data_IF_502406001633
#
_entry.id   IF_502406001633
#
_cell.length_a   1.000
_cell.length_b   1.000
_cell.length_c   1.000
_cell.angle_alpha   90.00
_cell.angle_beta   90.00
_cell.angle_gamma   90.00
#
_symmetry.space_group_name_H-M   'P 1'
#
loop_
_entity.id
_entity.type
_entity.pdbx_description
1 polymer ?
#
# COMPACT_ATOMS: atom_id res chain seq x y z
N UNK A 1 -17.94 -10.99 21.67
CA UNK A 1 -16.53 -10.65 20.59
C UNK A 1 -17.28 -8.94 20.04
N UNK A 2 -16.12 -8.43 19.81
CA UNK A 2 -16.68 -7.38 19.21
C UNK A 2 -15.60 -6.99 18.31
N UNK A 3 -16.34 -6.97 16.60
CA UNK A 3 -15.68 -6.95 15.83
C UNK A 3 -15.74 -5.32 15.53
N UNK A 4 -14.23 -4.37 15.22
CA UNK A 4 -14.35 -3.26 15.37
C UNK A 4 -14.42 -3.14 13.65
N UNK A 5 -14.97 -2.01 13.34
CA UNK A 5 -15.39 -1.84 11.69
C UNK A 5 -13.70 -0.62 11.70
N UNK A 6 -13.07 -1.23 10.69
CA UNK A 6 -11.79 -0.43 10.48
C UNK A 6 -11.95 0.51 9.43
N UNK A 7 -11.38 1.94 9.96
CA UNK A 7 -11.59 2.93 8.79
C UNK A 7 -10.37 2.44 7.59
N UNK A 8 -11.26 1.92 6.36
CA UNK A 8 -10.13 1.73 5.57
C UNK A 8 -10.89 2.21 4.21
N UNK A 9 -9.86 3.07 3.55
CA UNK A 9 -10.21 3.57 2.69
C UNK A 9 -9.69 2.68 1.00
N UNK A 10 -10.86 3.03 0.74
CA UNK A 10 -10.07 1.84 -0.77
C UNK A 10 -10.41 2.89 -1.71
N UNK A 11 -9.54 2.76 -3.21
CA UNK A 11 -9.24 3.48 -4.17
C UNK A 11 -9.61 2.25 -5.15
N UNK A 12 -10.47 2.94 -6.50
CA UNK A 12 -10.57 2.09 -7.55
C UNK A 12 -10.06 2.68 -8.56
N UNK A 13 -9.42 2.47 -9.41
CA UNK A 13 -8.53 2.83 -10.71
C UNK A 13 -9.33 1.99 -11.78
N UNK A 14 -10.19 3.01 -12.37
CA UNK A 14 -11.03 2.36 -13.30
C UNK A 14 -10.49 3.26 -14.87
N UNK A 15 -10.66 2.30 -15.42
CA UNK A 15 -10.82 2.38 -17.61
C UNK A 15 -11.84 1.53 -18.22
N UNK A 16 -12.42 2.45 -19.43
CA UNK A 16 -13.18 1.79 -20.10
C UNK A 16 -14.13 0.57 -19.67
N UNK A 17 -14.62 0.58 -18.21
CA UNK A 17 -15.71 -0.17 -17.64
C UNK A 17 -14.64 -1.15 -17.13
N UNK A 18 -13.50 -1.21 -17.00
CA UNK A 18 -12.39 -2.43 -16.31
C UNK A 18 -11.84 -1.73 -15.24
N UNK A 19 -11.86 -2.86 -14.13
CA UNK A 19 -11.32 -2.10 -13.45
C UNK A 19 -9.79 -2.29 -13.61
N UNK A 20 -8.56 -1.46 -13.25
CA UNK A 20 -6.84 -1.59 -13.94
C UNK A 20 -6.36 -2.03 -12.24
N UNK A 21 -6.64 -1.62 -11.22
CA UNK A 21 -5.84 -1.68 -9.93
C UNK A 21 -7.02 -1.08 -8.95
N UNK A 22 -6.59 -1.87 -7.48
CA UNK A 22 -7.65 -1.45 -6.19
C UNK A 22 -6.03 -1.25 -5.41
N UNK A 23 -6.54 -0.07 -4.97
CA UNK A 23 -5.86 0.06 -3.26
C UNK A 23 -6.63 0.40 -2.32
N UNK A 24 -5.90 -0.10 -1.11
CA UNK A 24 -6.35 -0.21 0.35
C UNK A 24 -5.53 1.27 1.38
N UNK A 25 -6.12 1.59 2.02
CA UNK A 25 -5.34 2.35 3.22
C UNK A 25 -6.08 2.14 4.28
N UNK A 26 -5.21 1.75 5.41
CA UNK A 26 -5.69 2.12 6.80
C UNK A 26 -4.96 2.75 7.62
N UNK A 27 -5.68 4.26 8.31
CA UNK A 27 -4.99 5.05 9.06
C UNK A 27 -3.76 5.60 7.44
N UNK A 28 -2.39 4.93 8.08
CA UNK A 28 -1.52 5.88 7.62
C UNK A 28 -0.24 4.65 6.45
N UNK A 29 -1.43 3.56 6.95
CA UNK A 29 -0.51 2.31 6.32
C UNK A 29 -1.32 1.41 5.14
N UNK A 30 -0.77 1.23 3.98
CA UNK A 30 -0.92 0.99 3.13
C UNK A 30 -1.19 -0.71 2.86
N UNK A 31 -2.59 -1.08 3.00
CA UNK A 31 -2.75 -2.54 3.36
C UNK A 31 -3.73 -3.69 2.18
N UNK A 32 -3.43 -2.70 1.02
CA UNK A 32 -3.68 -3.34 -0.18
C UNK A 32 -3.65 -2.81 -1.49
N UNK A 33 -2.52 -3.44 -2.41
CA UNK A 33 -2.71 -2.21 -3.51
C UNK A 33 -2.41 -3.90 -4.57
N UNK A 34 -3.47 -3.93 -5.52
CA UNK A 34 -3.30 -4.60 -6.79
C UNK A 34 -3.80 -3.47 -8.09
N UNK A 35 -2.94 -4.38 -9.03
CA UNK A 35 -2.78 -3.98 -10.36
C UNK A 35 -3.01 -4.79 -11.23
N UNK A 36 -4.48 -5.19 -11.97
CA UNK A 36 -4.35 -5.89 -13.39
C UNK A 36 -2.90 -6.21 -13.38
N UNK A 37 -2.78 -7.76 -14.32
CA UNK A 37 -0.84 -8.20 -14.83
C UNK A 37 -0.99 -7.07 -15.76
N UNK A 38 -2.43 -7.29 -16.85
CA UNK A 38 -1.39 -6.56 -17.85
C UNK A 38 -1.78 -4.76 -17.90
N UNK A 39 -1.90 -4.13 -17.11
CA UNK A 39 -2.26 -2.85 -16.87
C UNK A 39 -0.80 -2.69 -16.09
N UNK A 40 0.15 -3.54 -15.35
CA UNK A 40 1.08 -3.18 -14.92
C UNK A 40 2.14 -2.29 -15.80
N UNK A 41 3.26 -1.97 -14.93
CA UNK A 41 4.14 -0.83 -15.73
C UNK A 41 3.61 -0.01 -16.71
N UNK A 42 2.26 0.57 -16.24
CA UNK A 42 1.50 1.76 -17.17
C UNK A 42 1.32 2.68 -15.88
N UNK A 43 1.99 2.47 -15.10
CA UNK A 43 1.91 4.01 -13.88
C UNK A 43 0.22 3.84 -12.92
N UNK A 44 -0.10 2.66 -13.20
CA UNK A 44 -1.61 2.58 -12.84
C UNK A 44 -0.82 2.49 -11.06
N UNK A 45 -0.73 1.34 -10.54
CA UNK A 45 -0.03 1.29 -9.14
C UNK A 45 0.68 2.79 -8.54
N UNK A 46 1.56 3.53 -9.26
CA UNK A 46 2.12 4.83 -8.40
C UNK A 46 0.84 5.72 -8.46
N UNK A 47 0.38 5.51 -9.33
CA UNK A 47 -1.54 6.80 -9.42
C UNK A 47 -1.92 6.15 -7.77
N UNK A 48 -2.44 5.14 -8.15
CA UNK A 48 -3.03 4.82 -6.77
C UNK A 48 -2.13 4.55 -5.44
N UNK A 49 -0.81 4.43 -5.25
CA UNK A 49 0.30 5.58 -4.53
C UNK A 49 -0.13 6.54 -4.08
N UNK A 50 0.06 7.51 -5.10
CA UNK A 50 -0.06 8.65 -5.44
C UNK A 50 -1.34 9.20 -4.57
N UNK A 51 -2.45 8.29 -4.97
CA UNK A 51 -3.86 8.89 -4.32
C UNK A 51 -3.52 8.87 -3.11
N UNK A 52 -3.36 7.40 -2.20
CA UNK A 52 -3.31 7.25 -1.21
C UNK A 52 -2.44 8.27 0.08
N UNK A 53 -1.59 8.67 -0.42
CA UNK A 53 -0.81 9.43 -0.23
C UNK A 53 -1.64 11.09 0.17
N UNK A 54 -2.65 11.72 -0.53
CA UNK A 54 -3.47 12.29 -0.66
C UNK A 54 -4.38 12.17 0.79
N UNK A 55 -4.57 10.83 0.88
CA UNK A 55 -6.13 10.35 1.60
C UNK A 55 -5.42 10.56 3.12
N UNK A 56 -4.20 10.35 3.46
CA UNK A 56 -3.98 10.00 4.88
C UNK A 56 -3.89 11.19 5.48
N UNK A 57 -4.29 11.34 7.05
CA UNK A 57 -4.17 12.55 7.25
C UNK A 57 -2.99 13.00 7.90
N UNK A 58 -2.35 14.20 7.10
CA UNK A 58 -0.84 14.80 7.20
C UNK A 58 -1.01 15.47 8.78
N UNK A 59 -1.92 16.41 9.70
CA UNK A 59 -2.14 16.62 10.87
C UNK A 59 -1.88 15.32 11.79
N UNK A 60 -2.06 14.60 11.29
CA UNK A 60 -2.07 13.02 12.75
C UNK A 60 -1.17 12.17 12.13
N UNK A 61 -0.25 12.24 11.02
CA UNK A 61 0.53 11.52 10.74
C UNK A 61 1.69 12.09 9.88
N UNK A 62 2.96 11.97 10.14
CA UNK A 62 4.03 12.24 9.69
C UNK A 62 4.68 11.30 8.16
N UNK A 63 3.92 10.46 8.31
CA UNK A 63 4.52 9.55 7.15
C UNK A 63 3.24 8.50 6.63
N UNK A 64 3.66 7.49 5.99
CA UNK A 64 2.61 6.31 5.28
C UNK A 64 3.69 5.20 5.34
N UNK A 65 3.29 3.90 5.20
CA UNK A 65 4.07 2.93 5.59
C UNK A 65 3.42 1.68 5.09
N UNK A 66 4.16 1.21 4.28
CA UNK A 66 3.76 -0.43 3.74
C UNK A 66 4.82 -1.50 4.51
N UNK A 67 3.95 -3.07 4.97
CA UNK A 67 4.86 -3.78 4.58
C UNK A 67 4.90 -4.65 3.81
N UNK A 68 6.17 -4.06 2.68
CA UNK A 68 5.97 -4.77 1.59
C UNK A 68 6.25 -6.04 1.25
N UNK A 69 5.88 -7.05 -0.09
CA UNK A 69 6.87 -8.39 -0.53
C UNK A 69 7.78 -7.98 -0.48
N UNK A 70 8.94 -9.06 -0.84
CA UNK A 70 10.18 -8.86 -1.04
C UNK A 70 9.74 -8.24 -3.09
N UNK A 71 9.29 -8.75 -3.46
CA UNK A 71 9.53 -8.20 -4.37
C UNK A 71 8.67 -6.98 -5.41
N UNK A 72 7.65 -6.31 -4.42
CA UNK A 72 7.72 -5.02 -4.52
C UNK A 72 8.27 -3.98 -4.07
N UNK A 73 9.49 -4.67 -3.66
CA UNK A 73 10.38 -3.32 -2.72
C UNK A 73 10.96 -2.12 -3.63
N UNK A 74 10.80 -3.02 -4.80
CA UNK A 74 11.35 -1.90 -5.71
C UNK A 74 10.62 -1.05 -6.29
N UNK A 75 9.25 -1.56 -6.62
CA UNK A 75 8.04 -0.77 -6.99
C UNK A 75 7.79 0.37 -5.64
N UNK A 76 7.86 0.48 -4.59
CA UNK A 76 7.80 0.79 -3.47
C UNK A 76 9.28 2.06 -3.30
N UNK A 77 10.01 1.90 -3.70
CA UNK A 77 10.82 2.60 -3.54
C UNK A 77 11.67 3.37 -4.62
N UNK A 78 10.88 3.13 -5.89
CA UNK A 78 10.27 3.96 -6.71
C UNK A 78 9.37 5.10 -6.55
N UNK A 79 8.60 4.35 -5.93
CA UNK A 79 7.66 5.51 -5.53
C UNK A 79 7.95 6.17 -4.33
N UNK A 80 9.41 6.19 -3.90
CA UNK A 80 9.82 7.14 -3.01
C UNK A 80 9.62 6.42 -1.20
N UNK A 81 9.55 5.42 -1.44
CA UNK A 81 9.58 4.68 0.25
C UNK A 81 11.26 4.12 0.22
N UNK A 82 11.52 4.22 1.76
CA UNK A 82 12.32 3.82 2.50
C UNK A 82 12.56 3.05 2.39
N UNK A 83 13.26 1.68 2.43
CA UNK A 83 13.65 0.35 3.45
C UNK A 83 13.61 0.42 5.03
N UNK A 84 13.12 0.53 6.09
CA UNK A 84 13.62 0.51 7.04
C UNK A 84 13.48 -0.54 8.32
N UNK A 85 13.79 -1.85 7.39
CA UNK A 85 14.01 -3.30 7.85
C UNK A 85 13.59 -4.48 7.38
N UNK A 86 13.99 -5.67 7.58
CA UNK A 86 12.66 -6.62 7.31
C UNK A 86 11.79 -7.23 8.77
N UNK A 87 10.82 -7.43 8.52
CA UNK A 87 9.74 -7.76 9.32
C UNK A 87 8.85 -9.44 9.10
N UNK A 88 8.92 -10.22 9.67
CA UNK A 88 8.28 -11.27 9.48
C UNK A 88 7.34 -11.78 10.45
N UNK A 89 6.28 -11.86 9.83
CA UNK A 89 4.67 -12.11 10.33
C UNK A 89 4.58 -13.97 10.12
N UNK A 90 3.62 -14.41 11.56
CA UNK A 90 3.21 -15.71 11.28
C UNK A 90 2.12 -15.36 11.00
N UNK A 91 1.86 -16.18 9.91
CA UNK A 91 0.19 -16.48 9.48
C UNK A 91 0.16 -17.76 9.56
N UNK A 92 -1.01 -18.29 10.32
CA UNK A 92 -1.00 -19.73 10.44
C UNK A 92 -0.31 -20.82 10.41
N UNK A 93 0.78 -20.48 11.50
CA UNK A 93 1.61 -20.92 11.75
C UNK A 93 3.08 -20.90 10.44
N UNK A 94 2.79 -20.07 9.66
CA UNK A 94 3.82 -19.72 7.99
C UNK A 94 4.86 -18.56 8.18
N UNK A 95 5.76 -18.62 8.20
CA UNK A 95 6.57 -17.14 8.25
C UNK A 95 6.26 -16.25 6.97
N UNK A 96 5.92 -15.32 7.21
CA UNK A 96 5.71 -14.57 5.89
C UNK A 96 6.60 -13.38 5.85
N UNK A 97 8.02 -13.47 5.00
CA UNK A 97 8.92 -12.41 5.00
C UNK A 97 8.53 -11.00 4.54
N UNK A 98 8.34 -10.02 5.34
CA UNK A 98 7.73 -8.73 4.17
C UNK A 98 9.31 -7.63 4.63
N UNK A 99 9.35 -6.48 4.27
CA UNK A 99 9.91 -5.25 4.34
C UNK A 99 9.23 -3.88 5.10
N UNK A 100 9.72 -3.61 5.96
CA UNK A 100 8.65 -2.42 6.45
C UNK A 100 9.72 -1.12 5.67
N UNK A 101 8.22 -0.91 4.84
CA UNK A 101 9.13 1.14 4.41
C UNK A 101 8.12 2.44 4.61
N UNK A 102 8.96 2.99 4.51
CA UNK A 102 8.13 4.53 5.05
C UNK A 102 8.25 5.47 3.88
N UNK A 103 7.35 6.48 3.89
CA UNK A 103 6.79 7.40 2.98
C UNK A 103 7.21 8.82 4.10
N UNK A 104 7.97 9.81 3.79
CA UNK A 104 7.30 11.26 4.30
C UNK A 104 6.42 11.45 3.79
N UNK A 105 5.73 12.19 4.99
CA UNK A 105 4.65 13.20 4.14
C UNK A 105 4.78 14.57 4.14
N UNK A 106 6.21 15.07 4.54
CA UNK A 106 6.40 16.68 4.69
C UNK A 106 7.51 16.43 4.01
#
# INVERSE_FOLDING_TARGET
MHERARLFYVAVFESEEEIEGVAGLDMNEIRLLCVRLRRQRRGTGRALVEHLRTMVPGIIFRDMFVYSSPRAVGFYRACGFHERGPVSFNVLGEPIATVFMSLPLV
#
